data_IF_485700260614
#
_entry.id   IF_485700260614
#
_cell.length_a   1.000
_cell.length_b   1.000
_cell.length_c   1.000
_cell.angle_alpha   90.00
_cell.angle_beta   90.00
_cell.angle_gamma   90.00
#
_symmetry.space_group_name_H-M   'P 1'
#
loop_
_entity.id
_entity.type
_entity.pdbx_description
1 polymer ?
#
# COMPACT_ATOMS: atom_id res chain seq x y z
N UNK A 1 -32.98 49.72 0.06
CA UNK A 1 -32.59 48.83 0.69
C UNK A 1 -32.69 47.31 -0.22
N UNK A 2 -32.36 47.05 -1.11
CA UNK A 2 -32.51 45.63 -1.79
C UNK A 2 -31.72 44.22 -0.56
N UNK A 3 -32.70 43.36 -0.08
CA UNK A 3 -32.19 42.60 0.55
C UNK A 3 -31.57 41.53 -0.56
N UNK A 4 -30.93 41.05 -0.95
CA UNK A 4 -30.16 39.66 -1.72
C UNK A 4 -30.02 38.89 -1.05
N UNK A 5 -31.44 37.55 -1.58
CA UNK A 5 -31.12 36.47 -0.99
C UNK A 5 -30.40 35.27 -1.87
N UNK A 6 -29.17 35.40 -1.01
CA UNK A 6 -28.21 34.58 -1.71
C UNK A 6 -28.63 33.10 -1.66
N UNK A 7 -28.84 32.48 -2.50
CA UNK A 7 -29.35 31.02 -3.22
C UNK A 7 -27.77 30.25 -2.92
N UNK A 8 -27.69 29.72 -1.79
CA UNK A 8 -26.29 28.97 -1.86
C UNK A 8 -26.84 27.70 -2.56
N UNK A 9 -26.53 27.44 -4.05
CA UNK A 9 -27.03 25.98 -4.01
C UNK A 9 -25.45 24.98 -3.75
N UNK A 10 -26.54 24.75 -2.55
CA UNK A 10 -25.67 23.11 -2.25
C UNK A 10 -25.84 22.55 -3.66
N UNK A 11 -24.27 22.72 -4.18
CA UNK A 11 -23.95 21.55 -5.29
C UNK A 11 -23.43 20.78 -4.07
N UNK A 12 -24.52 19.43 -5.06
CA UNK A 12 -24.24 17.90 -4.35
C UNK A 12 -22.86 17.66 -4.37
N UNK A 13 -21.91 17.70 -3.07
CA UNK A 13 -21.28 16.80 -3.21
C UNK A 13 -21.52 15.46 -3.95
N UNK A 14 -19.97 15.30 -5.30
CA UNK A 14 -20.28 14.18 -6.08
C UNK A 14 -19.91 12.93 -5.03
N UNK A 15 -20.56 12.40 -4.60
CA UNK A 15 -20.45 11.07 -3.71
C UNK A 15 -20.17 9.82 -4.90
N UNK A 16 -19.26 9.44 -4.75
CA UNK A 16 -18.82 8.45 -5.85
C UNK A 16 -17.83 7.30 -6.27
N UNK A 17 -16.54 8.22 -6.01
CA UNK A 17 -15.36 7.83 -5.63
C UNK A 17 -14.53 7.81 -4.43
N UNK A 18 -14.33 6.79 -4.09
CA UNK A 18 -12.93 6.81 -2.56
C UNK A 18 -11.69 6.39 -3.46
N UNK A 19 -10.36 6.70 -2.84
CA UNK A 19 -9.38 6.10 -2.76
C UNK A 19 -9.32 5.24 -1.85
N UNK A 20 -9.13 4.08 -2.23
CA UNK A 20 -8.32 2.46 -1.41
C UNK A 20 -6.77 2.49 -1.03
N UNK A 21 -6.01 2.59 -1.90
CA UNK A 21 -4.73 2.95 -1.83
C UNK A 21 -3.99 2.44 -2.56
N UNK A 22 -2.47 2.12 -2.48
CA UNK A 22 -1.72 1.28 -3.70
C UNK A 22 -1.59 0.21 -3.05
N UNK A 23 -1.82 -0.71 -4.25
CA UNK A 23 -1.12 -2.43 -4.63
C UNK A 23 -0.70 -2.60 -5.25
N UNK A 24 -0.27 -3.86 -5.06
CA UNK A 24 0.47 -4.94 -5.83
C UNK A 24 -0.12 -5.30 -7.09
N UNK A 25 0.68 -5.09 -8.14
CA UNK A 25 -0.38 -5.52 -9.07
C UNK A 25 0.59 -6.41 -10.22
N UNK A 26 1.41 -7.13 -9.65
CA UNK A 26 2.08 -8.29 -10.25
C UNK A 26 2.21 -9.52 -8.61
N UNK A 27 2.63 -10.55 -8.64
CA UNK A 27 2.86 -11.29 -9.61
C UNK A 27 1.22 -11.17 -10.57
N UNK A 28 0.12 -11.49 -10.11
CA UNK A 28 -1.46 -11.35 -10.70
C UNK A 28 -1.70 -9.70 -10.48
N UNK A 29 -2.31 -9.97 -11.68
CA UNK A 29 -3.04 -8.61 -12.02
C UNK A 29 -4.28 -8.42 -10.84
N UNK A 30 -4.12 -6.81 -10.18
CA UNK A 30 -4.91 -6.74 -9.01
C UNK A 30 -6.39 -6.86 -9.65
N UNK A 31 -6.53 -5.79 -10.70
CA UNK A 31 -8.41 -6.01 -11.46
C UNK A 31 -8.02 -6.97 -12.90
N UNK A 32 -9.18 -8.26 -12.71
CA UNK A 32 -9.13 -8.78 -13.68
C UNK A 32 -10.20 -8.82 -14.88
N UNK A 33 -11.18 -7.41 -14.63
CA UNK A 33 -12.32 -7.04 -15.54
C UNK A 33 -11.30 -6.43 -17.02
N UNK A 34 -12.42 -5.60 -17.11
CA UNK A 34 -11.95 -4.98 -18.88
C UNK A 34 -10.89 -3.71 -18.38
N UNK A 35 -10.47 -3.45 -19.46
CA UNK A 35 -8.85 -2.82 -19.50
C UNK A 35 -8.95 -1.70 -20.79
N UNK A 36 -8.03 -0.25 -20.30
CA UNK A 36 -8.11 0.51 -21.60
C UNK A 36 -6.49 1.41 -21.16
N UNK A 37 -6.38 1.93 -21.76
CA UNK A 37 -4.50 2.76 -21.82
C UNK A 37 -4.86 4.02 -22.82
N UNK A 38 -4.72 4.94 -22.34
CA UNK A 38 -4.80 6.38 -23.05
C UNK A 38 -3.01 7.20 -22.43
N UNK A 39 -1.82 7.08 -22.77
CA UNK A 39 -0.39 7.70 -22.64
C UNK A 39 -0.80 9.40 -22.58
N UNK A 40 -1.55 9.72 -22.89
CA UNK A 40 -1.67 11.00 -23.80
C UNK A 40 -2.75 12.16 -22.32
N UNK A 41 -3.37 11.16 -22.04
CA UNK A 41 -4.96 12.21 -21.67
C UNK A 41 -5.79 11.23 -20.79
N UNK A 42 -4.69 9.76 -20.19
CA UNK A 42 -5.38 9.56 -18.62
C UNK A 42 -5.73 10.45 -17.73
N UNK A 43 -6.37 10.71 -16.92
CA UNK A 43 -6.85 10.78 -15.63
C UNK A 43 -8.03 9.94 -14.93
N UNK A 44 -7.99 10.35 -13.43
CA UNK A 44 -8.77 9.21 -12.74
C UNK A 44 -9.94 9.15 -12.87
N UNK A 45 -10.81 10.26 -13.44
CA UNK A 45 -12.06 10.82 -14.10
C UNK A 45 -12.24 9.78 -15.34
N UNK A 46 -11.41 9.92 -16.36
CA UNK A 46 -11.90 8.96 -17.04
C UNK A 46 -11.11 7.21 -17.32
N UNK A 47 -10.31 6.95 -16.34
CA UNK A 47 -10.95 5.59 -16.06
C UNK A 47 -12.18 5.38 -15.20
N UNK A 48 -12.45 5.92 -13.79
CA UNK A 48 -13.54 5.82 -13.73
C UNK A 48 -14.91 5.93 -14.60
N UNK A 49 -14.95 6.49 -15.54
CA UNK A 49 -16.04 6.73 -16.63
C UNK A 49 -16.24 5.65 -17.07
N UNK A 50 -15.05 5.03 -17.75
CA UNK A 50 -14.67 3.87 -18.71
C UNK A 50 -15.15 3.00 -17.68
N UNK A 51 -14.76 2.52 -16.77
CA UNK A 51 -15.01 1.13 -15.57
C UNK A 51 -16.65 0.85 -15.22
N UNK A 52 -17.18 2.35 -15.22
CA UNK A 52 -18.63 2.56 -14.15
C UNK A 52 -19.85 2.41 -15.36
N UNK A 53 -19.01 2.69 -16.62
CA UNK A 53 -20.00 2.82 -17.89
C UNK A 53 -21.39 1.36 -17.15
N UNK A 54 -22.23 2.03 -17.99
CA UNK A 54 -23.64 1.10 -17.68
C UNK A 54 -23.40 -0.31 -18.44
N UNK A 55 -22.62 -0.19 -19.61
CA UNK A 55 -22.66 -1.29 -20.33
C UNK A 55 -21.62 -2.48 -19.77
N UNK A 56 -20.14 -1.67 -18.77
CA UNK A 56 -19.80 -2.68 -18.19
C UNK A 56 -19.86 -2.69 -16.70
N UNK A 57 -19.97 -1.88 -15.47
CA UNK A 57 -20.99 -2.07 -14.67
C UNK A 57 -19.79 -2.31 -13.35
N UNK A 58 -18.38 -2.46 -13.76
CA UNK A 58 -17.72 -2.53 -12.29
C UNK A 58 -17.88 -1.43 -11.33
N UNK A 59 -16.98 -2.07 -10.38
CA UNK A 59 -17.49 -0.81 -8.86
C UNK A 59 -15.84 -0.24 -8.74
N UNK A 60 -15.07 -1.29 -9.20
CA UNK A 60 -13.72 -1.08 -9.04
C UNK A 60 -12.88 0.01 -9.92
N UNK A 61 -12.13 0.53 -9.89
CA UNK A 61 -11.20 1.07 -11.51
C UNK A 61 -10.16 1.27 -10.41
N UNK A 62 -8.74 1.14 -11.38
CA UNK A 62 -7.27 1.17 -10.73
C UNK A 62 -6.34 1.46 -11.75
N UNK A 63 -5.35 2.92 -11.60
CA UNK A 63 -4.53 3.38 -12.29
C UNK A 63 -3.02 2.66 -12.15
N UNK A 64 -2.25 2.82 -13.40
CA UNK A 64 -1.14 1.98 -13.49
C UNK A 64 -0.14 2.55 -14.20
N UNK A 65 1.05 2.78 -14.46
CA UNK A 65 1.64 3.10 -15.25
C UNK A 65 1.93 4.94 -15.86
N UNK A 66 0.79 5.64 -15.06
CA UNK A 66 0.75 7.07 -15.51
C UNK A 66 -0.61 7.07 -16.40
N UNK A 67 -0.59 5.78 -17.36
CA UNK A 67 -1.30 6.06 -18.57
C UNK A 67 -2.59 4.69 -18.46
N UNK A 68 -2.12 3.67 -17.77
CA UNK A 68 -3.28 2.47 -18.06
C UNK A 68 -4.47 2.27 -16.91
N UNK A 69 -5.40 1.84 -17.53
CA UNK A 69 -6.70 1.78 -16.66
C UNK A 69 -7.36 0.47 -16.83
N UNK A 70 -7.63 -0.34 -15.13
CA UNK A 70 -8.09 -1.63 -15.19
C UNK A 70 -9.52 -1.90 -14.36
N UNK A 71 -10.15 -2.51 -14.55
CA UNK A 71 -11.76 -2.39 -14.12
C UNK A 71 -11.78 -3.49 -12.85
N UNK A 72 -12.67 -3.86 -11.98
CA UNK A 72 -13.21 -5.04 -11.58
C UNK A 72 -14.20 -4.71 -10.56
N UNK A 73 -14.64 -6.10 -10.34
CA UNK A 73 -15.44 -6.35 -8.77
C UNK A 73 -14.62 -6.87 -7.64
N UNK A 74 -13.63 -7.14 -7.51
CA UNK A 74 -12.82 -7.67 -6.50
C UNK A 74 -10.92 -7.74 -6.97
N UNK A 75 -10.77 -7.52 -5.83
CA UNK A 75 -9.08 -7.79 -6.38
C UNK A 75 -8.82 -9.03 -6.22
N UNK A 76 -7.65 -9.54 -7.27
CA UNK A 76 -7.35 -10.79 -7.34
C UNK A 76 -6.74 -11.44 -5.93
N UNK A 77 -6.44 -13.14 -5.87
CA UNK A 77 -5.43 -13.54 -4.91
C UNK A 77 -4.47 -12.99 -5.19
N UNK A 78 -3.49 -12.03 -4.53
CA UNK A 78 -1.96 -11.63 -4.74
C UNK A 78 -1.88 -10.24 -4.87
N UNK A 79 -3.15 -9.65 -5.33
CA UNK A 79 -3.04 -8.35 -4.73
C UNK A 79 -3.10 -7.78 -3.39
N UNK A 80 -2.10 -6.95 -2.67
CA UNK A 80 -2.09 -6.27 -1.23
C UNK A 80 -2.04 -4.93 -1.17
N UNK A 81 -2.50 -4.30 -0.05
CA UNK A 81 -1.87 -3.47 0.03
C UNK A 81 -0.39 -3.07 0.03
N UNK A 82 0.22 -2.25 -0.22
CA UNK A 82 1.74 -1.63 -0.29
C UNK A 82 1.55 -0.13 0.44
N UNK A 83 2.69 0.48 0.34
CA UNK A 83 3.17 2.06 0.61
C UNK A 83 2.79 2.62 -0.25
N UNK A 84 1.97 3.69 -0.03
CA UNK A 84 1.32 4.66 -1.48
C UNK A 84 2.23 5.20 -2.09
N UNK A 85 3.87 5.56 -1.59
CA UNK A 85 5.03 5.61 -2.22
C UNK A 85 4.95 5.09 -3.54
N UNK A 86 4.96 4.00 -3.52
CA UNK A 86 4.93 2.90 -4.52
C UNK A 86 3.75 2.98 -5.79
N UNK A 87 2.99 3.85 -5.54
CA UNK A 87 1.77 4.59 -6.83
C UNK A 87 2.11 6.27 -6.85
N UNK A 88 3.38 6.40 -7.63
CA UNK A 88 3.83 7.99 -7.24
C UNK A 88 3.91 8.50 -8.82
N UNK A 89 3.18 7.76 -10.15
CA UNK A 89 3.66 8.33 -11.20
C UNK A 89 2.18 9.13 -11.17
N UNK A 90 2.56 10.10 -12.05
CA UNK A 90 1.43 11.69 -12.30
C UNK A 90 0.38 10.42 -14.14
N UNK A 91 -0.25 11.00 -13.30
CA UNK A 91 -1.64 10.99 -14.77
C UNK A 91 -1.07 11.74 -15.94
N UNK A 92 -1.35 11.25 -17.17
CA UNK A 92 -0.66 11.86 -18.53
C UNK A 92 -1.48 12.79 -19.00
N UNK A 93 -2.95 12.59 -18.34
CA UNK A 93 -4.22 13.41 -18.65
C UNK A 93 -4.18 15.03 -17.69
N UNK A 94 -3.49 14.75 -16.74
CA UNK A 94 -3.50 15.76 -15.52
C UNK A 94 -2.30 15.37 -14.71
N UNK A 95 -1.33 15.99 -14.44
CA UNK A 95 0.11 15.88 -13.55
C UNK A 95 -0.37 15.93 -11.80
N UNK A 96 -1.01 16.56 -11.53
CA UNK A 96 -1.69 16.69 -10.34
C UNK A 96 -2.51 15.70 -9.71
N UNK A 97 -2.70 14.28 -10.54
CA UNK A 97 -3.44 13.30 -10.24
C UNK A 97 -2.16 12.07 -9.99
N UNK A 98 -2.74 10.95 -9.25
CA UNK A 98 -1.43 10.11 -9.30
C UNK A 98 -2.05 8.68 -9.99
N UNK A 99 -1.77 8.27 -10.72
CA UNK A 99 -1.72 7.00 -11.62
C UNK A 99 -1.00 5.99 -11.48
N UNK A 100 -0.51 5.41 -10.05
CA UNK A 100 -0.47 4.37 -9.88
C UNK A 100 1.17 4.14 -9.93
N UNK A 101 1.59 3.47 -10.29
CA UNK A 101 3.33 3.14 -10.39
C UNK A 101 3.50 2.07 -11.10
N UNK A 102 5.06 1.80 -11.74
CA UNK A 102 5.59 0.05 -12.31
C UNK A 102 5.29 -0.98 -11.15
N UNK A 103 3.97 -1.72 -11.64
CA UNK A 103 3.76 -3.03 -11.01
C UNK A 103 2.82 -2.44 -9.82
N UNK A 104 2.37 -1.64 -9.66
CA UNK A 104 1.57 -0.71 -8.58
C UNK A 104 0.15 0.55 -9.05
N UNK A 105 -1.10 -0.51 -8.46
CA UNK A 105 -2.21 -0.08 -9.31
C UNK A 105 -2.23 1.22 -7.80
N UNK A 106 -3.13 2.19 -8.31
CA UNK A 106 -3.79 3.28 -7.52
C UNK A 106 -5.25 2.90 -7.50
N UNK A 107 -6.07 2.61 -6.07
CA UNK A 107 -6.89 1.94 -6.14
C UNK A 107 -8.13 2.48 -6.09
N UNK A 108 -9.33 2.58 -6.75
CA UNK A 108 -10.55 3.75 -6.43
C UNK A 108 -11.77 2.67 -6.56
N UNK A 109 -13.03 3.01 -5.72
CA UNK A 109 -14.24 2.04 -5.88
C UNK A 109 -15.22 3.18 -5.49
N UNK A 110 -16.05 2.74 -5.51
CA UNK A 110 -17.98 3.53 -5.22
C UNK A 110 -18.30 3.12 -3.60
N UNK A 111 -17.51 2.51 -3.27
CA UNK A 111 -17.86 2.30 -1.54
C UNK A 111 -17.05 3.19 -1.11
N UNK A 112 -17.38 3.15 0.48
CA UNK A 112 -17.18 4.40 1.40
C UNK A 112 -15.74 3.28 2.08
N UNK A 113 -15.64 2.30 2.24
CA UNK A 113 -14.67 1.36 2.32
C UNK A 113 -13.85 0.25 1.47
N UNK A 114 -12.62 0.08 1.35
CA UNK A 114 -11.76 -0.86 0.16
C UNK A 114 -12.49 -2.39 0.36
N UNK A 115 -12.73 -2.46 -0.69
CA UNK A 115 -13.18 -4.39 -1.09
C UNK A 115 -12.02 -4.96 0.11
N UNK A 116 -12.79 -5.78 0.97
CA UNK A 116 -11.96 -6.55 2.05
C UNK A 116 -11.22 -7.91 1.43
N UNK A 117 -9.93 -7.50 1.21
CA UNK A 117 -8.96 -8.45 1.05
C UNK A 117 -9.31 -9.20 2.45
N UNK A 118 -9.91 -10.50 2.36
CA UNK A 118 -10.10 -11.07 3.60
C UNK A 118 -8.72 -11.17 3.87
N UNK A 119 -8.98 -10.35 5.70
CA UNK A 119 -7.64 -10.51 6.61
C UNK A 119 -8.36 -11.79 7.13
N UNK A 120 -6.72 -12.70 7.06
CA UNK A 120 -6.93 -13.47 8.72
C UNK A 120 -8.00 -13.18 10.05
N UNK A 121 -8.58 -13.56 10.07
CA UNK A 121 -9.71 -12.99 11.21
C UNK A 121 -8.63 -12.42 12.04
N UNK A 122 -8.70 -11.70 12.08
CA UNK A 122 -8.19 -10.23 13.33
C UNK A 122 -9.06 -10.23 14.11
N UNK A 123 -9.14 -11.37 15.25
CA UNK A 123 -9.31 -11.06 16.86
C UNK A 123 -8.62 -9.82 17.48
N UNK A 124 -9.07 -8.49 17.31
CA UNK A 124 -8.31 -7.66 17.84
C UNK A 124 -7.29 -7.69 18.01
N UNK A 125 -6.43 -7.86 16.98
CA UNK A 125 -4.78 -8.38 17.34
C UNK A 125 -3.89 -6.83 18.69
N UNK A 126 -3.29 -7.78 20.00
CA UNK A 126 -2.64 -7.14 20.07
C UNK A 126 -1.04 -6.13 19.97
N UNK A 127 -0.83 -5.14 20.14
CA UNK A 127 0.15 -4.77 19.76
C UNK A 127 1.76 -5.49 19.21
N UNK A 128 2.48 -5.05 18.15
CA UNK A 128 3.07 -6.27 17.48
C UNK A 128 4.29 -6.17 18.73
N UNK A 129 4.78 -8.10 19.09
CA UNK A 129 5.87 -8.43 20.02
C UNK A 129 7.65 -8.06 19.16
N UNK A 130 8.04 -6.92 19.81
CA UNK A 130 9.34 -6.99 20.17
C UNK A 130 10.12 -8.59 20.28
N UNK A 131 10.92 -9.13 19.52
CA UNK A 131 12.02 -10.60 19.46
C UNK A 131 12.81 -9.91 19.41
N UNK A 132 13.44 -8.65 19.01
CA UNK A 132 15.27 -8.46 19.28
C UNK A 132 15.46 -8.11 17.74
N UNK A 133 17.22 -7.49 17.88
CA UNK A 133 17.88 -7.32 17.21
C UNK A 133 18.61 -8.15 15.71
N UNK A 134 17.99 -8.09 15.07
CA UNK A 134 19.10 -9.55 14.35
C UNK A 134 19.75 -9.36 12.83
N UNK A 135 20.59 -10.34 12.82
CA UNK A 135 21.63 -9.69 11.57
C UNK A 135 20.64 -10.07 10.29
N UNK A 136 20.64 -9.57 9.09
CA UNK A 136 20.15 -9.45 8.44
C UNK A 136 20.96 -10.78 7.36
N UNK A 137 21.07 -11.26 6.23
CA UNK A 137 21.86 -12.46 5.45
C UNK A 137 22.13 -11.85 4.29
N UNK A 138 23.39 -12.31 3.39
CA UNK A 138 23.98 -11.97 2.63
C UNK A 138 22.96 -12.41 1.34
N UNK A 139 22.72 -11.34 0.47
CA UNK A 139 21.72 -12.20 -0.89
C UNK A 139 22.73 -13.17 -0.97
N UNK A 140 22.02 -13.90 -2.01
CA UNK A 140 20.45 -13.98 -2.16
C UNK A 140 19.92 -14.39 -0.73
N UNK A 141 20.38 -14.92 0.08
CA UNK A 141 19.51 -15.06 1.63
C UNK A 141 19.04 -13.87 1.97
N UNK A 142 17.83 -14.31 2.92
CA UNK A 142 17.35 -12.89 3.64
C UNK A 142 16.80 -13.58 5.17
N UNK A 143 16.92 -12.82 6.24
CA UNK A 143 16.87 -13.21 7.22
C UNK A 143 14.65 -13.20 7.20
N UNK A 144 14.23 -12.60 6.83
CA UNK A 144 12.27 -12.52 6.61
C UNK A 144 12.68 -12.62 4.63
N UNK A 145 11.88 -14.10 4.31
CA UNK A 145 11.37 -14.22 3.50
C UNK A 145 10.15 -14.14 3.12
N UNK A 146 9.53 -12.57 1.90
CA UNK A 146 8.33 -12.70 2.20
C UNK A 146 8.55 -11.64 0.92
N UNK A 147 7.26 -10.45 1.52
CA UNK A 147 7.14 -8.73 0.70
C UNK A 147 8.64 -8.31 1.45
N UNK A 148 8.73 -7.13 0.86
CA UNK A 148 9.68 -6.10 0.87
C UNK A 148 9.01 -4.39 0.29
N UNK A 149 8.66 -3.35 1.62
CA UNK A 149 8.61 -2.71 1.36
C UNK A 149 9.50 -1.72 1.70
N UNK A 150 9.35 0.05 1.15
CA UNK A 150 10.09 0.88 1.69
C UNK A 150 10.09 2.44 1.62
N UNK A 151 9.82 2.98 2.72
CA UNK A 151 9.15 4.32 2.99
C UNK A 151 10.29 5.10 3.78
N UNK A 152 10.88 6.35 2.54
CA UNK A 152 12.26 7.41 2.89
C UNK A 152 11.88 8.34 3.65
N UNK A 153 10.28 8.51 4.01
CA UNK A 153 9.65 9.51 4.95
C UNK A 153 8.98 9.20 5.85
N UNK A 154 8.57 8.24 5.51
CA UNK A 154 6.88 7.83 6.87
C UNK A 154 6.88 6.59 7.03
N UNK A 155 8.36 5.84 7.44
CA UNK A 155 8.46 4.26 8.02
C UNK A 155 8.18 4.61 9.43
N UNK A 156 7.12 3.80 10.13
CA UNK A 156 7.05 3.45 11.64
C UNK A 156 7.13 1.63 11.81
N UNK A 157 7.00 1.40 13.31
CA UNK A 157 7.16 -0.10 13.30
C UNK A 157 5.70 -0.37 13.13
N UNK A 158 4.32 0.54 13.00
CA UNK A 158 3.46 0.01 13.07
C UNK A 158 2.87 0.14 11.61
N UNK A 159 3.34 0.74 10.79
CA UNK A 159 2.77 1.09 9.20
C UNK A 159 3.84 -0.46 8.69
N UNK A 160 5.34 -0.84 8.75
CA UNK A 160 5.33 -2.05 8.27
C UNK A 160 5.14 -3.31 9.02
N UNK A 161 4.59 -3.39 10.30
CA UNK A 161 3.65 -4.42 10.58
C UNK A 161 2.15 -4.49 10.11
N UNK A 162 1.56 -3.35 10.06
CA UNK A 162 0.29 -3.48 9.48
C UNK A 162 0.31 -4.46 7.43
N UNK A 163 1.57 -3.69 6.98
CA UNK A 163 1.97 -3.48 5.94
C UNK A 163 2.20 -5.47 5.85
N UNK A 164 2.59 -6.03 6.63
CA UNK A 164 3.27 -7.21 6.25
C UNK A 164 1.85 -7.88 6.51
N UNK A 165 1.28 -7.93 7.90
CA UNK A 165 0.04 -8.65 8.41
C UNK A 165 -0.80 -8.55 7.12
N UNK A 166 -1.00 -7.35 6.34
CA UNK A 166 -1.99 -6.99 5.04
C UNK A 166 -1.62 -8.39 3.96
N UNK A 167 -0.14 -8.26 3.90
CA UNK A 167 0.28 -9.10 2.89
C UNK A 167 0.86 -10.49 3.36
N UNK A 168 0.25 -10.85 4.54
CA UNK A 168 -0.53 -12.49 5.23
C UNK A 168 0.88 -13.27 5.68
N UNK A 169 1.73 -12.05 5.95
CA UNK A 169 3.03 -12.24 7.13
C UNK A 169 2.53 -11.73 8.49
N UNK A 170 2.72 -12.55 9.01
CA UNK A 170 3.23 -12.50 11.08
C UNK A 170 4.12 -12.30 11.44
N UNK A 171 5.58 -12.15 10.63
CA UNK A 171 6.72 -11.28 10.89
C UNK A 171 7.48 -10.51 10.11
N UNK A 172 7.72 -9.50 11.14
CA UNK A 172 8.41 -7.94 10.13
C UNK A 172 9.62 -7.69 10.75
N UNK A 173 10.53 -7.07 9.94
CA UNK A 173 11.90 -6.79 10.25
C UNK A 173 11.48 -4.94 9.55
N UNK A 174 12.11 -4.33 10.71
CA UNK A 174 12.47 -2.95 9.66
C UNK A 174 14.45 -2.79 9.99
N UNK A 175 15.22 -2.14 8.73
CA UNK A 175 15.95 -1.80 8.59
C UNK A 175 16.06 -0.85 8.00
N UNK A 176 17.84 -0.21 8.53
CA UNK A 176 18.21 0.92 7.74
C UNK A 176 16.86 2.23 7.63
N UNK A 177 16.58 2.68 8.66
CA UNK A 177 15.19 3.33 8.77
C UNK A 177 13.82 3.62 8.16
N UNK A 178 14.07 2.98 7.28
CA UNK A 178 13.07 3.03 6.07
C UNK A 178 12.87 1.55 5.15
N UNK A 179 13.81 0.56 5.06
CA UNK A 179 13.29 -0.61 4.76
C UNK A 179 12.12 -1.55 5.93
N UNK A 180 11.52 -2.58 5.35
CA UNK A 180 9.97 -2.96 5.98
C UNK A 180 10.36 -4.58 5.11
N UNK A 181 10.95 -5.44 5.96
CA UNK A 181 10.86 -6.92 5.42
C UNK A 181 10.00 -7.60 5.78
N UNK A 182 9.15 -8.43 5.46
CA UNK A 182 8.02 -9.56 5.80
C UNK A 182 8.51 -11.19 5.50
N UNK A 183 8.01 -12.03 6.72
CA UNK A 183 8.07 -13.12 6.58
C UNK A 183 6.91 -14.05 7.55
N UNK A 184 7.24 -15.12 6.99
CA UNK A 184 6.35 -16.46 7.90
C UNK A 184 7.31 -16.91 8.78
N UNK A 185 8.20 -16.88 9.07
CA UNK A 185 9.17 -16.63 9.53
C UNK A 185 10.26 -16.05 9.67
N UNK A 186 11.31 -16.19 11.06
CA UNK A 186 12.72 -15.76 10.96
C UNK A 186 14.06 -16.82 10.32
N UNK A 187 14.61 -16.63 9.79
CA UNK A 187 15.06 -17.79 9.41
C UNK A 187 16.55 -18.06 10.14
N UNK A 188 16.63 -19.36 10.46
CA UNK A 188 17.27 -19.75 11.31
C UNK A 188 18.74 -19.79 11.66
N UNK A 189 19.68 -19.27 10.31
CA UNK A 189 20.52 -18.45 10.20
C UNK A 189 20.33 -17.01 10.64
N UNK A 190 19.72 -16.41 11.03
CA UNK A 190 19.81 -15.03 11.62
C UNK A 190 19.73 -15.35 12.91
N UNK A 191 20.81 -14.28 13.14
CA UNK A 191 21.32 -14.59 14.98
C UNK A 191 20.91 -13.46 15.33
N UNK A 192 20.72 -13.42 16.55
CA UNK A 192 20.54 -12.51 17.52
C UNK A 192 21.35 -11.52 17.80
N UNK A 193 21.47 -10.37 17.93
CA UNK A 193 22.76 -9.38 18.39
C UNK A 193 22.22 -8.44 19.75
N UNK A 194 23.25 -7.73 20.26
CA UNK A 194 22.87 -6.98 20.81
C UNK A 194 21.41 -5.55 20.70
N UNK A 195 20.76 -5.33 21.02
CA UNK A 195 19.94 -4.22 21.02
C UNK A 195 20.43 -2.81 20.54
N UNK A 196 21.18 -2.43 20.99
CA UNK A 196 22.03 -0.83 21.09
C UNK A 196 22.46 -1.29 19.06
N UNK A 197 22.71 -2.52 18.18
CA UNK A 197 23.20 -3.23 17.52
C UNK A 197 22.09 -2.11 15.80
N UNK A 198 21.27 -2.18 16.37
CA UNK A 198 20.00 -1.77 15.82
C UNK A 198 19.35 -0.07 16.27
N UNK A 199 19.88 0.84 16.01
CA UNK A 199 19.86 2.22 16.73
C UNK A 199 19.64 3.19 16.40
N UNK A 200 19.36 2.64 14.88
CA UNK A 200 18.71 4.14 13.53
C UNK A 200 17.75 4.42 13.51
N UNK A 201 16.82 5.03 14.32
CA UNK A 201 15.45 6.07 13.93
C UNK A 201 14.97 5.88 12.74
N UNK A 202 13.41 5.41 12.84
CA UNK A 202 12.54 5.06 11.92
C UNK A 202 12.15 6.68 11.13
N UNK A 203 12.04 6.86 9.77
CA UNK A 203 12.00 8.06 9.23
C UNK A 203 10.93 8.68 9.68
N UNK A 204 9.44 7.97 9.55
CA UNK A 204 8.19 8.50 10.13
C UNK A 204 7.76 8.79 11.25
N UNK A 205 8.84 8.16 12.68
CA UNK A 205 8.84 8.05 13.78
C UNK A 205 10.26 7.76 14.53
N UNK A 206 10.52 9.04 14.54
CA UNK A 206 12.14 9.46 14.96
C UNK A 206 12.42 8.81 16.74
N UNK A 207 11.50 8.61 17.42
CA UNK A 207 11.41 8.19 18.65
C UNK A 207 11.14 6.56 18.56
N UNK A 208 11.23 5.92 18.08
CA UNK A 208 10.88 4.51 17.25
C UNK A 208 11.90 3.55 16.67
N UNK A 209 12.77 2.83 16.60
CA UNK A 209 13.77 1.89 15.92
C UNK A 209 13.67 1.56 14.88
N UNK A 210 14.04 1.17 13.65
CA UNK A 210 13.96 1.05 12.80
C UNK A 210 15.12 -0.15 11.96
N UNK A 211 15.81 -0.48 13.19
CA UNK A 211 16.94 -1.50 12.64
C UNK A 211 18.28 -1.13 12.76
N UNK A 212 18.94 -1.08 11.70
CA UNK A 212 20.47 -0.99 11.53
C UNK A 212 21.09 -1.07 10.30
N UNK A 213 22.69 -0.67 10.33
CA UNK A 213 22.77 -1.53 8.67
C UNK A 213 23.25 -2.63 8.61
N UNK A 214 22.43 -3.02 7.77
CA UNK A 214 22.22 -5.26 7.50
C UNK A 214 22.31 -5.43 8.62
N UNK A 215 20.89 -5.28 9.38
CA UNK A 215 20.45 -5.00 10.89
C UNK A 215 19.20 -5.08 11.21
N UNK A 216 18.15 -6.03 11.75
CA UNK A 216 16.38 -6.06 11.87
C UNK A 216 16.28 -6.01 12.74
N UNK A 217 15.55 -5.19 13.16
CA UNK A 217 14.46 -4.35 14.29
C UNK A 217 13.30 -5.58 14.07
N UNK A 218 13.54 -7.29 14.55
CA UNK A 218 12.11 -7.97 14.16
C UNK A 218 11.03 -7.94 15.24
N UNK A 219 9.95 -8.03 14.78
CA UNK A 219 9.10 -8.40 15.12
C UNK A 219 7.70 -8.85 14.54
N UNK A 220 6.85 -9.68 16.01
CA UNK A 220 5.78 -10.79 15.35
C UNK A 220 4.60 -10.40 16.18
N UNK A 221 3.41 -10.70 15.08
CA UNK A 221 1.90 -10.49 15.14
C UNK A 221 1.61 -11.95 15.93
N UNK A 222 1.06 -11.66 17.46
CA UNK A 222 0.79 -13.01 18.16
C UNK A 222 -0.65 -13.62 17.99
#
# INVERSE_FOLDING_TARGET
MHSVLALVALVPAVVGQTFYGCYTEIPTRALTGASTADFEAMTIETCETYCTDPTRNFTLWGLEYGGECYCGNSLDTGSFPTFPEDCSMQCTGDALEICGGPNRISLYGTEEEPPVHTPYPHPEVEAPVYQGCFTELPAPDRALVGNFGFSPAAMTIERCGNYCLNSGFTWFGLQYTAECFCGSELDALSTQLNDTDCDLPCTGAPTEICGGSSKLSVYQWI
#
